data_IF_252719076336
#
_entry.id   IF_252719076336
#
_cell.length_a   1.000
_cell.length_b   1.000
_cell.length_c   1.000
_cell.angle_alpha   90.00
_cell.angle_beta   90.00
_cell.angle_gamma   90.00
#
_symmetry.space_group_name_H-M   'P 1'
#
loop_
_entity.id
_entity.type
_entity.pdbx_description
1 polymer ?
#
# COMPACT_ATOMS: atom_id res chain seq x y z
N UNK A 1 8.07 8.21 -5.68
CA UNK A 1 6.87 8.90 -6.70
C UNK A 1 7.39 7.65 -7.78
N UNK A 2 6.55 6.69 -8.11
CA UNK A 2 7.19 6.06 -9.51
C UNK A 2 5.84 6.70 -10.52
N UNK A 3 6.20 6.99 -12.25
CA UNK A 3 5.78 7.01 -13.07
C UNK A 3 6.15 6.74 -14.28
N UNK A 4 5.48 6.01 -15.11
CA UNK A 4 5.13 5.59 -16.29
C UNK A 4 5.99 6.44 -17.47
N UNK A 5 7.14 6.22 -18.01
CA UNK A 5 7.62 7.24 -18.79
C UNK A 5 7.89 6.46 -20.20
N UNK A 6 6.75 7.36 -21.16
CA UNK A 6 6.44 6.72 -23.05
C UNK A 6 8.11 6.93 -23.47
N UNK A 7 8.29 5.93 -24.47
CA UNK A 7 9.53 6.57 -25.05
C UNK A 7 8.90 7.16 -26.34
N UNK A 8 9.86 8.29 -26.66
CA UNK A 8 9.73 8.82 -28.09
C UNK A 8 9.04 8.03 -29.06
N UNK A 9 8.20 7.71 -30.17
CA UNK A 9 8.17 7.22 -31.02
C UNK A 9 7.01 7.12 -31.36
N UNK A 10 6.83 6.98 -33.23
CA UNK A 10 5.83 6.64 -33.50
C UNK A 10 4.75 5.39 -33.54
N UNK A 11 5.09 4.36 -32.37
CA UNK A 11 4.22 3.11 -32.38
C UNK A 11 3.59 2.99 -30.71
N UNK A 12 2.41 2.64 -30.88
CA UNK A 12 1.30 2.64 -29.68
C UNK A 12 2.13 1.40 -28.93
N UNK A 13 2.00 2.19 -27.24
CA UNK A 13 2.89 1.14 -26.43
C UNK A 13 1.51 0.74 -25.60
N UNK A 14 1.33 -0.58 -25.53
CA UNK A 14 0.31 -0.92 -23.94
C UNK A 14 0.98 -1.95 -23.16
N UNK A 15 0.75 -1.55 -21.85
CA UNK A 15 1.10 -1.86 -20.68
C UNK A 15 -0.02 -2.85 -19.90
N UNK A 16 0.50 -4.23 -19.34
CA UNK A 16 -0.47 -4.84 -18.89
C UNK A 16 -0.03 -5.20 -17.51
N UNK A 17 -0.41 -4.52 -16.23
CA UNK A 17 0.55 -4.95 -15.10
C UNK A 17 -0.91 -5.88 -14.85
N UNK A 18 0.19 -6.84 -13.59
CA UNK A 18 -0.03 -8.04 -12.97
C UNK A 18 -0.06 -8.20 -11.81
N UNK A 19 -0.98 -7.95 -10.71
CA UNK A 19 -0.51 -7.79 -9.58
C UNK A 19 -0.59 -9.35 -8.65
N UNK A 20 0.45 -10.01 -8.26
CA UNK A 20 0.15 -11.40 -7.42
C UNK A 20 0.28 -11.03 -6.12
N UNK A 21 -0.84 -10.86 -5.47
CA UNK A 21 -0.97 -10.70 -3.98
C UNK A 21 -1.40 -12.25 -3.17
N UNK A 22 -0.91 -11.96 -1.78
CA UNK A 22 -0.83 -13.23 -0.93
C UNK A 22 -2.23 -13.55 -0.55
N UNK A 23 -2.79 -14.41 0.27
CA UNK A 23 -3.69 -14.65 1.02
C UNK A 23 -4.14 -13.12 1.53
N UNK A 24 -5.26 -12.86 2.27
CA UNK A 24 -5.46 -11.51 3.27
C UNK A 24 -5.23 -12.01 4.36
N UNK A 25 -5.12 -13.02 4.72
CA UNK A 25 -4.70 -13.24 6.25
C UNK A 25 -3.13 -13.72 6.39
N UNK A 26 -2.22 -13.57 4.98
CA UNK A 26 -0.70 -13.33 4.69
C UNK A 26 -0.13 -13.01 6.35
N UNK A 27 0.85 -13.29 6.83
CA UNK A 27 1.85 -12.64 7.98
C UNK A 27 3.20 -11.99 6.96
N UNK A 28 3.25 -10.70 6.91
CA UNK A 28 4.67 -10.49 6.31
C UNK A 28 5.35 -10.03 7.05
N UNK A 29 6.64 -10.38 7.62
CA UNK A 29 6.99 -9.72 8.78
C UNK A 29 8.00 -8.77 8.02
N UNK A 30 8.33 -7.70 9.15
CA UNK A 30 9.40 -6.51 8.45
C UNK A 30 10.86 -7.34 8.79
N UNK A 31 11.37 -6.83 7.59
CA UNK A 31 12.93 -7.75 7.10
C UNK A 31 13.85 -7.12 8.56
N UNK A 32 14.50 -7.89 9.24
CA UNK A 32 15.45 -6.98 9.77
C UNK A 32 16.79 -6.76 9.30
N UNK A 33 17.12 -5.96 9.39
CA UNK A 33 18.56 -5.13 7.79
C UNK A 33 19.53 -4.89 8.99
N UNK A 34 21.20 -5.92 9.16
CA UNK A 34 22.02 -5.45 9.50
C UNK A 34 21.78 -3.44 9.72
N UNK A 35 22.69 -3.12 10.71
CA UNK A 35 22.71 -1.66 11.05
C UNK A 35 22.98 -0.84 10.07
N UNK A 36 24.51 -1.58 9.25
CA UNK A 36 24.56 -0.30 8.22
C UNK A 36 23.31 -0.56 6.83
N UNK A 37 22.93 -1.09 6.44
CA UNK A 37 21.60 -1.31 5.72
C UNK A 37 20.84 -0.65 5.81
N UNK A 38 20.44 -0.86 7.61
CA UNK A 38 19.03 -0.23 8.14
C UNK A 38 19.16 1.51 8.10
N UNK A 39 20.56 2.09 8.06
CA UNK A 39 20.86 3.27 7.86
C UNK A 39 20.55 4.03 6.68
N UNK A 40 21.38 3.41 5.86
CA UNK A 40 21.09 3.61 4.12
C UNK A 40 19.91 3.39 3.69
N UNK A 41 18.57 2.34 4.23
CA UNK A 41 17.39 2.25 3.72
C UNK A 41 16.34 3.01 4.01
N UNK A 42 16.23 4.09 2.74
CA UNK A 42 15.13 5.02 2.77
C UNK A 42 13.53 4.15 3.03
N UNK A 43 13.69 3.81 4.59
CA UNK A 43 12.14 3.49 4.73
C UNK A 43 10.93 3.70 4.55
N UNK A 44 9.63 3.20 4.78
CA UNK A 44 8.48 3.77 4.58
C UNK A 44 8.67 4.67 5.79
N UNK A 45 8.53 6.18 5.62
CA UNK A 45 8.33 7.00 6.47
C UNK A 45 7.30 6.60 7.12
N UNK A 46 7.63 6.78 8.79
CA UNK A 46 6.94 6.94 9.31
C UNK A 46 5.51 7.70 9.55
N UNK A 47 4.15 8.02 8.81
CA UNK A 47 3.50 8.41 8.49
C UNK A 47 2.61 7.37 9.72
N UNK A 48 2.15 8.50 10.66
CA UNK A 48 1.04 8.46 11.79
C UNK A 48 -0.61 8.20 10.86
N UNK A 49 -0.49 8.75 9.95
CA UNK A 49 -1.72 8.19 9.83
C UNK A 49 -1.57 7.04 7.87
N UNK A 50 -0.36 6.24 8.33
CA UNK A 50 -0.89 5.27 7.65
C UNK A 50 0.13 3.61 8.39
N UNK A 51 -0.28 3.94 9.54
CA UNK A 51 0.36 2.43 9.49
C UNK A 51 0.91 1.40 9.20
N UNK A 52 1.39 0.25 8.83
CA UNK A 52 1.74 -1.12 7.90
C UNK A 52 1.94 -1.67 9.14
N UNK A 53 1.13 -2.91 8.97
CA UNK A 53 1.05 -4.19 10.03
C UNK A 53 1.58 -4.82 9.20
N UNK A 54 1.68 -6.02 10.05
CA UNK A 54 2.90 -7.42 9.23
C UNK A 54 1.43 -8.10 8.62
N UNK A 55 0.35 -8.08 8.54
CA UNK A 55 -1.17 -8.60 8.08
C UNK A 55 -1.39 -7.81 6.41
N UNK A 56 -1.33 -8.52 5.62
CA UNK A 56 -1.58 -8.49 3.99
C UNK A 56 -3.36 -7.60 4.05
N UNK A 57 -4.13 -8.32 4.53
CA UNK A 57 -5.26 -7.92 4.39
C UNK A 57 -5.64 -6.48 4.79
N UNK A 58 -5.14 -6.45 6.51
CA UNK A 58 -5.10 -4.90 7.05
C UNK A 58 -4.97 -4.13 6.24
N UNK A 59 -3.96 -4.28 5.73
CA UNK A 59 -3.07 -3.16 5.01
C UNK A 59 -3.98 -3.00 3.53
N UNK A 60 -4.45 -4.12 2.64
CA UNK A 60 -5.04 -3.48 1.63
C UNK A 60 -6.50 -3.20 2.39
N UNK A 61 -7.16 -3.64 3.10
CA UNK A 61 -8.56 -3.07 3.70
C UNK A 61 -8.16 -1.27 3.80
N UNK A 62 -7.42 -1.44 4.64
CA UNK A 62 -7.12 0.41 4.89
C UNK A 62 -6.83 0.92 4.05
N UNK A 63 -6.13 1.24 2.95
CA UNK A 63 -5.84 1.11 1.67
C UNK A 63 -6.98 1.52 0.51
N UNK A 64 -7.98 0.48 0.57
CA UNK A 64 -9.29 0.45 -0.15
C UNK A 64 -10.26 1.38 0.38
N UNK A 65 -10.10 1.42 1.99
CA UNK A 65 -10.91 2.82 2.50
C UNK A 65 -10.74 4.12 2.25
N UNK A 66 -9.03 4.41 2.49
CA UNK A 66 -8.81 5.68 2.00
C UNK A 66 -9.27 6.04 0.59
N UNK A 67 -9.07 4.87 -0.10
CA UNK A 67 -9.05 5.44 -1.70
C UNK A 67 -10.31 5.44 -1.82
N UNK A 68 -11.80 5.38 -1.29
CA UNK A 68 -13.03 5.12 -1.38
C UNK A 68 -13.75 5.26 -0.53
N UNK A 69 -13.50 7.10 -0.18
CA UNK A 69 -14.29 7.20 1.15
C UNK A 69 -15.93 7.41 1.30
N UNK A 70 -16.09 7.80 0.03
CA UNK A 70 -17.75 8.00 0.00
C UNK A 70 -18.36 6.65 0.39
N UNK A 71 -17.87 5.28 -0.49
CA UNK A 71 -18.32 3.72 -0.09
C UNK A 71 -18.17 3.39 1.13
N UNK A 72 -16.66 3.61 1.88
CA UNK A 72 -16.22 3.65 3.02
C UNK A 72 -17.42 4.00 3.79
N UNK A 73 -17.52 5.64 4.00
CA UNK A 73 -19.03 6.13 4.81
C UNK A 73 -20.10 6.14 4.28
N UNK A 74 -20.40 5.07 3.60
CA UNK A 74 -21.76 4.68 3.61
C UNK A 74 -22.09 3.42 3.64
N UNK A 75 -20.92 2.11 3.82
CA UNK A 75 -21.46 0.68 3.63
C UNK A 75 -20.62 0.20 5.17
N UNK A 76 -19.38 1.01 5.42
CA UNK A 76 -18.65 0.33 6.40
C UNK A 76 -18.27 1.74 7.28
N UNK A 77 -18.82 2.57 7.72
CA UNK A 77 -19.08 3.14 8.89
C UNK A 77 -18.30 2.81 9.90
N UNK A 78 -18.64 1.48 10.40
CA UNK A 78 -17.80 1.36 11.94
C UNK A 78 -16.07 0.83 11.61
N UNK A 79 -15.96 0.72 10.24
CA UNK A 79 -14.44 0.74 9.74
C UNK A 79 -14.12 2.04 9.96
N UNK A 80 -14.94 3.00 9.73
CA UNK A 80 -14.32 4.45 9.57
C UNK A 80 -14.10 4.82 11.05
N UNK A 81 -15.23 4.92 11.71
CA UNK A 81 -14.94 5.93 12.82
C UNK A 81 -13.97 4.75 13.81
N UNK A 82 -13.49 3.66 14.15
CA UNK A 82 -12.60 2.68 14.74
C UNK A 82 -10.99 3.43 14.03
N UNK A 83 -11.00 4.01 12.94
CA UNK A 83 -9.67 3.86 12.70
C UNK A 83 -9.14 5.62 12.92
N UNK A 84 -10.14 6.18 13.71
CA UNK A 84 -9.89 8.05 14.08
C UNK A 84 -9.74 7.98 15.25
N UNK A 85 -9.53 6.74 16.32
CA UNK A 85 -8.86 6.86 17.75
C UNK A 85 -7.55 6.12 17.86
#
# INVERSE_FOLDING_TARGET
>A
MHRVLSPTGTHDRISVPFFFNPALNARIPRLELPASLRRAARGVEDDPGNVITDCFGANLLKARLRAHPDVAARHHLDLVTSNTA
#
